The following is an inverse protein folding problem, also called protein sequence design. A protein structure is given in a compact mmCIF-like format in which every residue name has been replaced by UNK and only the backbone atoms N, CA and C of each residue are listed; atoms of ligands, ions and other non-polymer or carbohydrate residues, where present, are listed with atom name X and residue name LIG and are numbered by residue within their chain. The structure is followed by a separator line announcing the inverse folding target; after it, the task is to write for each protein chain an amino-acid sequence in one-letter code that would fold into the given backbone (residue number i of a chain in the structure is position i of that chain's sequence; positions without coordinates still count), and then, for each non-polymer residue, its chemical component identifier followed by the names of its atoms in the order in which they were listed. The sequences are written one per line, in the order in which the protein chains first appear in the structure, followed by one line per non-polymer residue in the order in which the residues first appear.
data_IF_593601819229
#
_entry.id   IF_593601819229
#
_cell.length_a   1.000
_cell.length_b   1.000
_cell.length_c   1.000
_cell.angle_alpha   90.00
_cell.angle_beta   90.00
_cell.angle_gamma   90.00
#
_symmetry.space_group_name_H-M   'P 1'
#
loop_
_entity.id
_entity.type
_entity.pdbx_description
1 polymer ?
#
# COMPACT_ATOMS: atom_id res chain seq x y z
N UNK A 1 14.49 -16.81 43.57
CA UNK A 1 14.32 -15.77 43.25
C UNK A 1 13.64 -15.32 41.94
N UNK A 2 11.80 -14.62 41.90
CA UNK A 2 11.62 -14.59 40.35
C UNK A 2 12.93 -13.37 39.57
N UNK A 3 13.14 -13.58 38.71
CA UNK A 3 13.31 -13.26 37.55
C UNK A 3 12.57 -12.17 37.03
N UNK A 4 12.51 -10.83 37.34
CA UNK A 4 11.89 -9.71 36.85
C UNK A 4 12.41 -9.88 35.42
N UNK A 5 12.05 -9.82 34.41
CA UNK A 5 12.27 -9.36 33.31
C UNK A 5 12.80 -8.26 32.80
N UNK A 6 14.08 -7.89 32.08
CA UNK A 6 15.06 -6.75 31.67
C UNK A 6 13.97 -5.91 31.24
N UNK A 7 13.84 -4.47 31.83
CA UNK A 7 12.78 -3.88 30.86
C UNK A 7 13.25 -3.22 29.59
N UNK A 8 12.59 -4.07 28.70
CA UNK A 8 13.41 -4.06 27.18
C UNK A 8 13.03 -2.47 27.03
N UNK A 9 13.63 -1.52 26.34
CA UNK A 9 13.51 -0.48 26.24
C UNK A 9 13.03 -0.61 24.64
N UNK A 10 11.62 -0.43 24.54
CA UNK A 10 11.35 -0.56 23.30
C UNK A 10 10.47 0.89 22.26
N UNK A 11 11.88 1.44 21.53
CA UNK A 11 11.50 2.32 20.83
C UNK A 11 10.30 2.36 20.41
N UNK A 12 9.25 3.08 20.12
CA UNK A 12 8.51 3.27 19.38
C UNK A 12 8.67 4.02 17.84
N UNK A 13 8.27 3.77 17.02
CA UNK A 13 8.05 4.61 15.45
C UNK A 13 7.82 5.49 16.01
N UNK A 14 8.39 6.59 15.40
CA UNK A 14 8.36 8.34 15.65
C UNK A 14 6.69 8.69 15.14
N UNK A 15 5.89 8.00 14.49
CA UNK A 15 4.95 8.47 14.26
C UNK A 15 3.94 6.86 14.43
N UNK A 16 2.67 6.77 14.64
CA UNK A 16 1.45 6.32 14.64
C UNK A 16 1.69 5.57 13.23
N UNK A 17 1.29 4.41 13.12
CA UNK A 17 0.73 4.18 11.16
C UNK A 17 -1.06 4.67 10.74
N UNK A 18 -0.66 4.97 9.58
CA UNK A 18 -2.36 5.26 9.26
C UNK A 18 -3.23 4.17 9.52
N UNK A 19 -4.31 4.98 9.99
CA UNK A 19 -5.59 3.75 10.09
C UNK A 19 -6.58 3.31 9.03
N UNK A 20 -5.38 3.68 7.73
CA UNK A 20 -6.28 2.82 6.34
C UNK A 20 -5.58 1.97 6.15
N UNK A 21 -6.30 0.62 6.59
CA UNK A 21 -5.97 -0.68 6.51
C UNK A 21 -5.34 -1.22 4.73
N UNK A 22 -4.67 -0.30 4.44
CA UNK A 22 -4.77 -0.86 2.78
C UNK A 22 -5.44 -0.07 2.12
N UNK A 23 -6.67 0.10 2.51
CA UNK A 23 -8.03 0.76 2.05
C UNK A 23 -8.12 1.87 1.17
N UNK A 24 -6.85 2.49 0.90
CA UNK A 24 -6.62 3.90 -0.10
C UNK A 24 -7.75 3.38 -1.61
N UNK A 25 -8.27 4.50 -2.02
CA UNK A 25 -9.00 4.41 -3.15
C UNK A 25 -8.31 3.89 -4.72
N UNK A 26 -6.99 4.78 -4.35
CA UNK A 26 -6.13 4.39 -5.48
C UNK A 26 -5.26 2.79 -5.76
N UNK A 27 -5.30 1.97 -4.02
CA UNK A 27 -4.62 0.75 -3.66
C UNK A 27 -6.30 0.08 -4.63
N UNK A 28 -7.37 0.28 -3.89
CA UNK A 28 -8.42 -0.60 -4.34
C UNK A 28 -8.62 -0.43 -6.03
N UNK A 29 -8.49 1.07 -6.80
CA UNK A 29 -8.29 0.64 -8.24
C UNK A 29 -7.14 0.09 -8.89
N UNK A 30 -6.12 -0.05 -7.77
CA UNK A 30 -4.87 -0.59 -8.66
C UNK A 30 -5.36 -2.36 -8.54
N UNK A 31 -5.81 -2.86 -7.33
CA UNK A 31 -6.04 -4.34 -6.79
C UNK A 31 -6.94 -4.81 -8.22
N UNK A 32 -7.59 -4.29 -7.91
CA UNK A 32 -8.84 -4.55 -8.95
C UNK A 32 -8.75 -4.75 -10.63
N UNK A 33 -8.24 -3.21 -11.29
CA UNK A 33 -7.59 -3.25 -12.32
C UNK A 33 -6.54 -4.39 -12.81
N UNK A 34 -5.73 -4.36 -12.05
CA UNK A 34 -4.15 -5.51 -12.38
C UNK A 34 -5.45 -7.34 -12.26
N UNK A 35 -6.20 -7.68 -11.33
CA UNK A 35 -6.54 -8.91 -11.17
C UNK A 35 -7.77 -8.94 -12.43
N UNK A 36 -8.20 -8.03 -12.85
CA UNK A 36 -9.19 -7.84 -14.12
C UNK A 36 -8.29 -8.30 -15.31
N UNK A 37 -6.93 -7.07 -15.38
CA UNK A 37 -6.09 -7.18 -16.47
C UNK A 37 -5.59 -8.68 -16.92
N UNK A 38 -4.87 -9.28 -15.31
CA UNK A 38 -4.66 -10.56 -15.36
C UNK A 38 -5.79 -11.64 -15.91
N UNK A 39 -6.83 -11.32 -15.57
CA UNK A 39 -8.12 -12.30 -15.49
C UNK A 39 -8.51 -12.40 -17.28
N UNK A 40 -8.43 -11.35 -17.63
CA UNK A 40 -8.35 -11.01 -19.12
C UNK A 40 -7.38 -11.86 -20.13
N UNK A 41 -6.42 -11.24 -19.44
CA UNK A 41 -4.87 -12.16 -20.41
C UNK A 41 -5.35 -13.55 -19.89
N UNK A 42 -5.63 -13.91 -19.23
CA UNK A 42 -4.98 -15.53 -18.55
C UNK A 42 -6.36 -16.54 -19.83
N UNK A 43 -7.54 -15.60 -19.47
CA UNK A 43 -8.49 -16.01 -20.96
C UNK A 43 -7.89 -16.40 -22.25
N UNK A 44 -6.90 -15.13 -22.85
CA UNK A 44 -6.87 -14.78 -24.27
C UNK A 44 -5.96 -16.31 -24.32
N UNK A 45 -5.19 -16.25 -23.81
CA UNK A 45 -3.85 -17.22 -23.49
C UNK A 45 -4.65 -18.88 -23.18
N UNK A 46 -5.34 -19.10 -22.82
CA UNK A 46 -6.13 -20.52 -23.05
C UNK A 46 -6.69 -20.48 -24.04
N UNK A 47 -7.38 -19.50 -24.42
CA UNK A 47 -8.44 -19.08 -26.31
C UNK A 47 -7.16 -19.57 -27.38
N UNK A 48 -6.20 -19.41 -26.76
CA UNK A 48 -4.51 -19.36 -28.06
C UNK A 48 -4.90 -17.61 -29.03
N UNK A 49 -5.73 -16.63 -28.61
CA UNK A 49 -5.77 -15.46 -28.73
C UNK A 49 -4.82 -14.09 -28.29
N UNK A 50 -4.01 -13.93 -28.89
CA UNK A 50 -3.09 -12.88 -29.19
C UNK A 50 -3.96 -11.75 -28.25
N UNK A 51 -4.79 -10.95 -29.28
CA UNK A 51 -5.02 -9.80 -29.31
C UNK A 51 -6.06 -9.74 -27.98
N UNK A 52 -6.70 -10.46 -27.44
CA UNK A 52 -7.53 -10.65 -26.03
C UNK A 52 -6.56 -10.73 -24.90
N UNK A 53 -5.20 -11.31 -24.99
CA UNK A 53 -3.85 -11.51 -24.12
C UNK A 53 -3.48 -10.05 -24.06
N UNK A 54 -3.28 -9.60 -24.83
CA UNK A 54 -2.67 -8.37 -25.47
C UNK A 54 -3.47 -7.08 -24.94
N UNK A 55 -4.45 -7.44 -24.98
CA UNK A 55 -6.21 -6.45 -24.06
C UNK A 55 -5.85 -6.50 -23.19
N UNK A 56 -6.07 -7.73 -22.04
CA UNK A 56 -5.45 -8.21 -20.71
C UNK A 56 -3.71 -7.49 -20.01
N UNK A 57 -2.83 -7.28 -20.77
CA UNK A 57 -1.89 -6.67 -20.35
C UNK A 57 -2.37 -5.28 -20.36
N UNK A 58 -2.75 -4.83 -21.55
CA UNK A 58 -3.33 -2.99 -21.82
C UNK A 58 -4.01 -2.10 -20.80
N UNK A 59 -4.79 -3.60 -19.98
CA UNK A 59 -5.62 -3.00 -18.99
C UNK A 59 -4.64 -3.19 -17.69
N UNK A 60 -3.87 -4.13 -17.29
CA UNK A 60 -2.83 -4.05 -16.33
C UNK A 60 -1.83 -2.81 -16.04
N UNK A 61 -1.64 -2.52 -17.51
CA UNK A 61 -0.89 -0.87 -17.68
C UNK A 61 -1.75 -0.16 -17.48
N UNK A 62 -3.15 0.43 -17.74
CA UNK A 62 -4.09 1.63 -17.50
C UNK A 62 -3.98 1.36 -16.49
N UNK A 63 -4.36 0.47 -15.74
CA UNK A 63 -4.52 0.47 -14.14
C UNK A 63 -3.33 0.79 -13.18
N UNK A 64 -2.05 0.71 -13.29
CA UNK A 64 -1.18 1.43 -12.96
C UNK A 64 -0.64 2.89 -12.83
N UNK A 65 -1.04 3.05 -14.59
CA UNK A 65 -1.40 4.49 -14.70
C UNK A 65 -2.22 5.18 -13.81
N UNK A 66 -3.48 4.76 -13.58
CA UNK A 66 -4.34 5.54 -12.98
C UNK A 66 -4.48 5.39 -11.73
N UNK A 67 -3.58 4.34 -11.20
CA UNK A 67 -3.30 4.63 -9.46
C UNK A 67 -2.24 5.68 -9.17
N UNK A 68 -1.29 5.64 -10.05
CA UNK A 68 0.01 6.68 -9.70
C UNK A 68 -0.95 7.96 -10.15
N UNK A 69 -1.44 8.45 -11.19
CA UNK A 69 -2.48 9.54 -11.29
C UNK A 69 -3.33 9.87 -9.61
N UNK A 70 -4.16 8.62 -9.67
CA UNK A 70 -5.12 8.89 -8.42
C UNK A 70 -4.13 9.25 -6.85
N UNK A 71 -3.00 8.76 -6.89
CA UNK A 71 -2.51 8.85 -5.38
C UNK A 71 -1.80 10.02 -5.49
N UNK A 72 -0.84 10.68 -6.79
CA UNK A 72 -1.07 12.57 -7.02
C UNK A 72 -2.32 12.89 -6.75
N UNK A 73 -3.40 12.88 -6.87
CA UNK A 73 -4.42 13.47 -6.58
C UNK A 73 -5.14 13.04 -4.84
N UNK A 74 -3.75 13.11 -3.87
CA UNK A 74 -4.28 12.67 -2.74
C UNK A 74 -5.44 11.53 -2.29
N UNK A 75 -5.68 10.47 -3.37
CA UNK A 75 -6.47 9.91 -3.11
C UNK A 75 -6.13 8.48 -2.46
N UNK A 76 -4.88 7.96 -2.66
CA UNK A 76 -3.90 7.64 -2.26
C UNK A 76 -3.21 7.32 -0.41
N UNK A 77 -2.07 6.83 0.02
CA UNK A 77 -2.11 6.95 1.24
C UNK A 77 -0.90 8.48 1.56
N UNK A 78 -0.87 9.17 2.18
CA UNK A 78 -0.19 9.96 2.69
C UNK A 78 1.37 10.30 3.06
N UNK A 79 2.34 10.48 2.43
CA UNK A 79 3.61 10.01 3.58
C UNK A 79 3.63 10.03 4.86
N UNK A 80 4.11 9.31 5.89
CA UNK A 80 4.26 9.84 7.04
C UNK A 80 4.65 10.99 7.37
N UNK A 81 4.31 12.17 8.28
CA UNK A 81 4.39 12.76 8.93
C UNK A 81 4.73 12.71 10.38
N UNK A 82 6.19 13.11 10.45
CA UNK A 82 6.29 13.22 11.94
C UNK A 82 6.50 14.13 12.51
N UNK A 83 5.23 14.64 13.29
CA UNK A 83 5.06 15.67 14.23
C UNK A 83 6.55 15.70 15.23
N UNK A 84 6.85 17.12 15.04
CA UNK A 84 8.25 17.77 15.64
C UNK A 84 7.77 17.05 17.20
N UNK A 85 6.93 17.41 17.59
CA UNK A 85 6.51 16.99 18.84
C UNK A 85 7.36 15.75 19.47
N UNK A 86 6.32 14.49 18.45
CA UNK A 86 6.84 13.34 18.74
C UNK A 86 8.53 12.85 18.59
N UNK A 87 9.14 13.92 17.41
CA UNK A 87 10.63 13.53 17.63
C UNK A 87 11.47 13.95 18.80
N UNK A 88 10.92 15.05 19.48
CA UNK A 88 11.87 15.09 20.76
C UNK A 88 11.27 14.72 22.21
N UNK A 89 10.40 13.69 21.82
CA UNK A 89 9.86 13.67 23.27
C UNK A 89 10.04 12.18 23.66
N UNK A 90 10.99 12.66 24.91
CA UNK A 90 11.54 11.92 25.92
C UNK A 90 10.29 11.29 26.65
N UNK A 91 10.21 10.17 26.38
CA UNK A 91 9.12 9.03 27.22
C UNK A 91 9.34 8.56 28.02
N UNK A 92 10.53 9.18 28.63
CA UNK A 92 11.58 7.98 30.08
C UNK A 92 11.71 9.52 30.76
N UNK A 93 11.53 10.86 30.76
CA UNK A 93 11.76 11.83 31.67
C UNK A 93 10.55 11.92 32.49
N UNK A 94 10.57 11.19 33.62
CA UNK A 94 9.90 11.22 34.67
C UNK A 94 10.35 11.18 35.77
#
# INVERSE_FOLDING_TARGET
MVQTPEPHTYELPPAAPFSNHGRTKAAWVLMWGVCLGFLVAGVGLILANDMVAIAGAAVVVVSVILSVVMRGMGLGQPAPRVPEETANKDWYSA
#
